data_IF_440932475098
#
_entry.id   IF_440932475098
#
_cell.length_a   1.000
_cell.length_b   1.000
_cell.length_c   1.000
_cell.angle_alpha   90.00
_cell.angle_beta   90.00
_cell.angle_gamma   90.00
#
_symmetry.space_group_name_H-M   'P 1'
#
loop_
_entity.id
_entity.type
_entity.pdbx_description
1 polymer ?
#
# COMPACT_ATOMS: atom_id res chain seq x y z
N UNK A 1 -1.79 -9.58 -12.24
CA UNK A 1 -0.61 -8.59 -11.99
C UNK A 1 -0.05 -9.15 -10.86
N UNK A 2 1.12 -8.94 -10.66
CA UNK A 2 1.92 -9.22 -9.69
C UNK A 2 1.12 -7.83 -7.99
N UNK A 3 1.08 -8.94 -6.65
CA UNK A 3 0.94 -8.72 -5.51
C UNK A 3 -0.57 -8.54 -5.25
N UNK A 4 -1.55 -9.55 -6.12
CA UNK A 4 -2.82 -9.18 -6.33
C UNK A 4 -3.28 -10.08 -5.03
N UNK A 5 -4.24 -9.64 -4.35
CA UNK A 5 -4.72 -9.56 -3.19
C UNK A 5 -5.83 -11.24 -3.31
N UNK A 6 -5.74 -11.99 -2.88
CA UNK A 6 -6.78 -12.96 -2.88
C UNK A 6 -8.03 -12.64 -2.65
N UNK A 7 -9.16 -12.71 -3.14
CA UNK A 7 -10.43 -12.66 -3.16
C UNK A 7 -11.09 -12.47 -1.49
N UNK A 8 -10.61 -13.19 -0.61
CA UNK A 8 -10.79 -13.31 0.96
C UNK A 8 -10.18 -12.44 1.22
N UNK A 9 -8.79 -12.07 1.45
CA UNK A 9 -7.60 -11.50 1.77
C UNK A 9 -8.38 -9.73 1.28
N UNK A 10 -8.84 -9.67 0.32
CA UNK A 10 -9.40 -8.66 -0.17
C UNK A 10 -10.43 -7.59 0.65
N UNK A 11 -11.92 -8.36 0.61
CA UNK A 11 -12.51 -8.37 1.87
C UNK A 11 -12.10 -7.45 3.47
N UNK A 12 -11.39 -8.66 3.69
CA UNK A 12 -10.99 -8.14 5.25
C UNK A 12 -9.71 -6.82 5.35
N UNK A 13 -9.08 -6.61 3.91
CA UNK A 13 -8.22 -5.63 4.05
C UNK A 13 -9.19 -4.16 3.42
N UNK A 14 -10.34 -4.24 3.08
CA UNK A 14 -10.99 -3.03 2.33
C UNK A 14 -11.77 -2.89 4.01
N UNK A 15 -11.88 -4.05 4.58
CA UNK A 15 -12.95 -3.25 5.91
C UNK A 15 -11.92 -2.80 6.89
N UNK A 16 -10.30 -3.64 7.13
CA UNK A 16 -9.71 -2.92 7.68
C UNK A 16 -9.33 -1.08 7.36
N UNK A 17 -9.43 -0.95 5.97
CA UNK A 17 -9.30 -0.11 5.90
C UNK A 17 -10.27 1.24 5.35
N UNK A 18 -11.38 0.96 5.58
CA UNK A 18 -12.81 1.47 6.38
C UNK A 18 -12.54 1.81 7.96
N UNK A 19 -12.30 0.83 8.47
CA UNK A 19 -11.75 1.23 9.75
C UNK A 19 -10.67 2.10 10.40
N UNK A 20 -9.46 2.91 9.31
CA UNK A 20 -8.77 3.60 9.20
C UNK A 20 -7.59 3.19 9.24
N UNK A 21 -7.37 1.97 8.81
CA UNK A 21 -6.00 1.34 8.62
C UNK A 21 -5.05 1.25 7.70
N UNK A 22 -4.24 2.03 7.58
CA UNK A 22 -2.89 2.22 6.52
C UNK A 22 -3.24 0.64 5.78
N UNK A 23 -3.29 0.75 4.49
CA UNK A 23 -2.98 -0.54 3.77
C UNK A 23 -2.06 -0.26 3.00
N UNK A 24 -0.96 -0.86 2.74
CA UNK A 24 -0.08 -0.39 1.37
C UNK A 24 -0.19 -1.83 0.49
N UNK A 25 -0.36 -1.99 -0.77
CA UNK A 25 0.50 -3.15 -1.72
C UNK A 25 1.92 -3.10 -2.15
N UNK A 26 2.54 -4.58 -1.58
CA UNK A 26 3.74 -4.27 -2.20
C UNK A 26 3.98 -5.71 -3.15
N UNK A 27 4.70 -6.24 -4.01
CA UNK A 27 4.95 -7.24 -4.66
C UNK A 27 5.97 -8.46 -3.95
N UNK A 28 5.94 -9.92 -3.93
CA UNK A 28 6.63 -10.73 -3.40
C UNK A 28 7.69 -11.13 -4.83
N UNK A 29 7.29 -10.50 -5.70
CA UNK A 29 8.01 -11.14 -7.11
C UNK A 29 9.47 -10.74 -7.43
N UNK A 30 10.18 -9.74 -6.27
CA UNK A 30 11.58 -9.01 -6.00
C UNK A 30 12.22 -8.60 -6.99
N UNK A 31 11.28 -7.98 -8.07
CA UNK A 31 11.39 -7.38 -9.15
C UNK A 31 10.13 -6.86 -9.77
N UNK A 32 9.75 -5.85 -9.99
CA UNK A 32 8.87 -4.65 -10.93
C UNK A 32 8.60 -3.99 -10.22
N UNK A 33 7.28 -3.49 -10.47
CA UNK A 33 6.39 -2.11 -9.85
C UNK A 33 4.92 -2.26 -9.55
N UNK A 34 4.48 -1.75 -8.23
CA UNK A 34 2.89 -2.16 -7.92
C UNK A 34 2.81 -0.39 -9.16
N UNK A 35 1.95 -0.57 -10.01
CA UNK A 35 1.52 0.51 -10.27
C UNK A 35 0.24 0.74 -10.08
N UNK A 36 -0.55 2.11 -9.36
CA UNK A 36 -1.37 2.80 -9.14
C UNK A 36 -2.89 2.55 -10.05
N UNK A 37 -3.37 1.56 -9.65
CA UNK A 37 -4.71 1.41 -10.34
C UNK A 37 -5.65 2.06 -10.19
N UNK A 38 -6.88 2.01 -10.65
CA UNK A 38 -8.11 2.48 -10.52
C UNK A 38 -8.83 1.81 -8.98
N UNK A 39 -8.86 0.18 -8.84
CA UNK A 39 -9.31 -0.49 -8.13
C UNK A 39 -8.55 -0.30 -6.87
N UNK A 40 -7.12 0.10 -6.98
CA UNK A 40 -6.67 0.62 -5.57
C UNK A 40 -7.15 1.98 -4.80
N UNK A 41 -6.93 2.37 -5.95
CA UNK A 41 -7.76 4.18 -5.59
C UNK A 41 -9.25 3.51 -5.02
N UNK A 42 -10.15 3.42 -5.49
CA UNK A 42 -11.67 3.11 -5.56
C UNK A 42 -11.56 2.66 -3.61
N UNK A 43 -10.43 1.56 -3.31
CA UNK A 43 -10.40 0.52 -1.89
C UNK A 43 -9.62 1.69 -0.94
N UNK A 44 -8.61 2.98 -1.32
CA UNK A 44 -7.60 3.61 -0.95
C UNK A 44 -6.44 2.70 -0.18
N UNK A 45 -5.67 1.77 -1.22
CA UNK A 45 -4.97 1.31 -1.06
C UNK A 45 -3.63 2.15 -1.46
N UNK A 46 -2.81 2.02 -0.86
CA UNK A 46 -1.14 2.98 -1.56
C UNK A 46 -0.18 1.95 -2.15
N UNK A 47 0.05 1.85 -3.34
CA UNK A 47 1.21 1.26 -3.84
C UNK A 47 2.90 1.44 -3.50
N UNK A 48 3.10 0.43 -3.08
CA UNK A 48 4.44 0.38 -2.38
C UNK A 48 5.47 1.11 -3.90
N UNK A 49 4.80 1.05 -4.83
CA UNK A 49 5.80 1.42 -6.11
C UNK A 49 6.84 -0.32 -6.57
N UNK A 50 8.10 0.28 -6.47
CA UNK A 50 9.61 -0.86 -6.36
C UNK A 50 9.75 -1.43 -4.86
N UNK A 51 9.11 -0.96 -3.89
CA UNK A 51 9.57 -1.40 -2.64
C UNK A 51 9.11 -3.12 -2.38
N UNK A 52 10.43 -3.67 -2.04
CA UNK A 52 9.74 -4.95 -1.63
C UNK A 52 8.99 -4.94 -0.05
N UNK A 53 8.04 -5.96 0.50
CA UNK A 53 7.51 -5.84 1.65
C UNK A 53 8.42 -5.41 2.99
N UNK A 54 9.70 -5.76 2.70
CA UNK A 54 10.24 -5.63 4.09
C UNK A 54 10.48 -4.14 3.63
N UNK A 55 10.93 -3.51 2.69
CA UNK A 55 11.41 -2.21 2.65
C UNK A 55 10.14 -1.43 2.60
N UNK A 56 9.03 -1.26 2.54
CA UNK A 56 7.66 -0.71 2.32
C UNK A 56 6.86 -0.57 4.04
N UNK A 57 7.75 -2.12 5.20
CA UNK A 57 7.24 -1.68 5.86
C UNK A 57 8.05 -0.76 7.15
N UNK A 58 9.04 -0.41 6.10
CA UNK A 58 10.39 0.75 6.92
C UNK A 58 9.80 1.45 6.90
N UNK A 59 9.36 2.10 5.46
CA UNK A 59 9.07 3.05 4.97
C UNK A 59 7.39 4.15 5.62
N UNK A 60 6.68 2.78 5.46
CA UNK A 60 5.38 3.07 6.64
C UNK A 60 5.06 3.37 8.07
N UNK A 61 6.04 2.55 8.33
CA UNK A 61 6.60 2.78 9.92
C UNK A 61 6.95 4.36 10.50
N UNK A 62 8.29 4.90 9.22
CA UNK A 62 8.26 5.98 9.80
C UNK A 62 7.25 7.19 8.93
N UNK A 63 6.28 6.54 8.09
CA UNK A 63 5.65 7.51 7.31
C UNK A 63 4.69 7.86 8.43
N UNK A 64 4.25 6.76 9.31
CA UNK A 64 3.12 6.81 10.09
C UNK A 64 3.51 8.08 11.65
N UNK A 65 4.94 8.01 11.68
CA UNK A 65 5.00 9.04 12.86
C UNK A 65 5.08 10.55 11.94
N UNK A 66 5.25 10.77 10.86
CA UNK A 66 4.98 11.87 10.43
C UNK A 66 3.94 12.54 10.23
N UNK A 67 2.83 11.03 9.72
CA UNK A 67 1.18 11.73 9.30
C UNK A 67 0.25 10.81 9.25
N UNK A 68 -0.79 10.79 9.89
CA UNK A 68 -1.89 9.75 9.32
C UNK A 68 -2.94 9.94 8.04
N UNK A 69 -2.32 11.33 7.18
CA UNK A 69 -3.22 11.38 6.39
C UNK A 69 -2.96 10.41 5.03
N UNK A 70 -3.41 9.74 4.47
CA UNK A 70 -3.17 8.78 3.19
C UNK A 70 -3.05 9.50 2.24
N UNK A 71 -3.00 10.75 1.88
CA UNK A 71 -2.72 11.23 0.80
C UNK A 71 -1.34 11.59 1.12
N UNK A 72 -1.08 12.06 1.78
CA UNK A 72 0.89 12.34 2.51
C UNK A 72 1.73 11.13 2.51
N UNK A 73 0.88 10.12 2.96
CA UNK A 73 1.67 8.44 3.25
C UNK A 73 1.89 8.19 1.56
N UNK A 74 0.77 8.90 0.61
CA UNK A 74 1.38 8.35 -0.87
C UNK A 74 2.11 9.00 -1.26
N UNK A 75 2.16 10.34 -1.08
CA UNK A 75 3.46 11.37 -1.83
C UNK A 75 4.49 10.64 -1.04
N UNK A 76 4.96 10.34 -0.17
CA UNK A 76 5.75 10.18 1.05
C UNK A 76 6.47 8.58 -0.06
N UNK A 77 5.67 7.69 -0.44
CA UNK A 77 5.94 6.02 -1.06
C UNK A 77 6.33 6.63 -2.75
N UNK A 78 5.90 7.71 -3.31
CA UNK A 78 5.71 8.40 -4.72
C UNK A 78 7.22 9.10 -4.61
N UNK A 79 8.18 9.46 -3.44
CA UNK A 79 9.23 10.27 -3.28
C UNK A 79 10.77 8.98 -2.91
N UNK A 80 10.03 8.49 -2.44
CA UNK A 80 11.50 7.58 -1.36
C UNK A 80 11.03 5.92 -1.38
#
# INVERSE_FOLDING_TARGET
SPGVTKPGDAAALAEARAAGVVVVQSTRAGSGRVFPTTKLGEVGFIPADNLTPQKARILLALALTVSSDPAEITRIFATY
#
